data_IF_348655148302
#
_entry.id   IF_348655148302
#
_cell.length_a   1.000
_cell.length_b   1.000
_cell.length_c   1.000
_cell.angle_alpha   90.00
_cell.angle_beta   90.00
_cell.angle_gamma   90.00
#
_symmetry.space_group_name_H-M   'P 1'
#
loop_
_entity.id
_entity.type
_entity.pdbx_description
1 polymer ?
#
# COMPACT_ATOMS: atom_id res chain seq x y z
N UNK A 1 -28.01 36.77 -31.58
CA UNK A 1 -27.93 35.94 -32.70
C UNK A 1 -26.29 34.98 -32.66
N UNK A 2 -25.73 35.70 -32.49
CA UNK A 2 -24.31 34.89 -31.99
C UNK A 2 -23.69 34.57 -31.21
N UNK A 3 -24.01 35.05 -30.17
CA UNK A 3 -23.74 34.18 -29.03
C UNK A 3 -24.64 32.84 -28.67
N UNK A 4 -25.90 33.01 -28.91
CA UNK A 4 -26.92 31.81 -29.20
C UNK A 4 -26.28 30.89 -30.26
N UNK A 5 -25.58 31.28 -31.11
CA UNK A 5 -25.28 30.10 -32.30
C UNK A 5 -23.97 29.29 -31.81
N UNK A 6 -22.75 29.94 -31.16
CA UNK A 6 -21.82 29.70 -30.42
C UNK A 6 -22.37 28.81 -29.15
N UNK A 7 -23.35 29.16 -28.21
CA UNK A 7 -23.53 28.27 -27.16
C UNK A 7 -24.12 26.69 -27.55
N UNK A 8 -24.96 27.06 -28.42
CA UNK A 8 -25.54 25.82 -29.31
C UNK A 8 -24.01 24.85 -30.14
N UNK A 9 -23.26 25.80 -30.65
CA UNK A 9 -21.93 24.75 -30.92
C UNK A 9 -21.11 24.07 -29.92
N UNK A 10 -20.95 24.82 -28.83
CA UNK A 10 -20.24 24.62 -27.63
C UNK A 10 -20.75 23.09 -27.54
N UNK A 11 -22.07 23.35 -26.92
CA UNK A 11 -23.06 22.10 -26.40
C UNK A 11 -23.18 20.86 -27.44
N UNK A 12 -23.09 21.01 -28.45
CA UNK A 12 -23.45 20.32 -29.77
C UNK A 12 -21.79 19.47 -29.92
N UNK A 13 -20.75 20.23 -29.67
CA UNK A 13 -19.17 19.56 -29.22
C UNK A 13 -18.80 18.96 -27.93
N UNK A 14 -19.32 19.47 -26.95
CA UNK A 14 -19.11 18.98 -25.74
C UNK A 14 -19.93 17.19 -25.94
N UNK A 15 -21.14 17.43 -26.49
CA UNK A 15 -21.89 16.47 -27.03
C UNK A 15 -21.70 15.38 -27.66
N UNK A 16 -20.81 15.54 -28.88
CA UNK A 16 -20.06 14.91 -29.82
C UNK A 16 -18.53 14.23 -29.36
N UNK A 17 -18.11 14.71 -28.43
CA UNK A 17 -16.65 14.43 -27.77
C UNK A 17 -17.20 13.85 -26.87
N UNK A 18 -18.17 13.86 -25.92
CA UNK A 18 -18.66 12.92 -24.50
C UNK A 18 -18.46 11.56 -25.06
N UNK A 19 -17.62 10.79 -24.19
CA UNK A 19 -17.91 9.29 -24.47
C UNK A 19 -19.22 8.85 -23.63
N UNK A 20 -19.69 8.80 -24.02
CA UNK A 20 -21.16 7.90 -23.82
C UNK A 20 -20.87 7.31 -22.02
N UNK A 21 -21.72 7.78 -21.06
CA UNK A 21 -21.65 7.14 -19.96
C UNK A 21 -22.32 5.69 -20.43
N UNK A 22 -21.87 4.44 -19.98
CA UNK A 22 -21.87 3.50 -19.84
C UNK A 22 -22.39 2.94 -18.25
N UNK A 23 -23.41 3.27 -17.58
CA UNK A 23 -23.31 3.37 -16.67
C UNK A 23 -23.04 1.54 -16.44
N UNK A 24 -21.66 1.36 -15.82
CA UNK A 24 -21.68 0.54 -15.36
C UNK A 24 -22.53 -0.74 -14.57
N UNK A 25 -23.19 -1.24 -15.07
CA UNK A 25 -24.71 -1.82 -14.19
C UNK A 25 -24.56 -3.01 -13.83
N UNK A 26 -23.77 -3.20 -12.87
CA UNK A 26 -22.91 -4.07 -11.93
C UNK A 26 -23.96 -4.93 -11.54
N UNK A 27 -24.58 -5.81 -12.01
CA UNK A 27 -25.55 -6.73 -11.94
C UNK A 27 -25.32 -6.97 -9.90
N UNK A 28 -26.59 -6.62 -9.63
CA UNK A 28 -26.43 -6.93 -7.79
C UNK A 28 -27.79 -8.18 -7.68
N UNK A 29 -27.32 -8.89 -6.82
CA UNK A 29 -28.40 -9.92 -6.68
C UNK A 29 -29.57 -9.23 -6.10
N UNK A 30 -30.85 -9.12 -6.57
CA UNK A 30 -32.13 -8.65 -5.50
C UNK A 30 -32.15 -9.10 -4.80
N UNK A 31 -31.70 -9.98 -4.17
CA UNK A 31 -32.10 -10.79 -2.65
C UNK A 31 -31.39 -10.14 -1.82
N UNK A 32 -29.99 -9.53 -2.18
CA UNK A 32 -28.91 -8.94 -1.84
C UNK A 32 -29.86 -7.69 -1.44
N UNK A 33 -29.81 -6.62 -2.42
CA UNK A 33 -30.81 -5.73 -2.44
C UNK A 33 -31.75 -5.43 -1.43
N UNK A 34 -32.73 -6.19 -1.77
CA UNK A 34 -33.44 -6.55 -0.52
C UNK A 34 -33.10 -6.49 0.99
N UNK A 35 -32.03 -7.21 1.61
CA UNK A 35 -31.43 -7.33 2.44
C UNK A 35 -30.74 -6.04 2.88
N UNK A 36 -30.00 -5.58 2.43
CA UNK A 36 -29.33 -4.23 2.58
C UNK A 36 -30.20 -2.87 2.40
N UNK A 37 -31.88 -3.16 1.95
CA UNK A 37 -32.41 -2.02 2.31
C UNK A 37 -33.14 -2.53 3.78
N UNK A 38 -33.13 -3.99 4.42
CA UNK A 38 -33.90 -4.12 5.37
C UNK A 38 -32.74 -3.91 6.73
N UNK A 39 -31.61 -4.22 6.08
CA UNK A 39 -30.37 -3.74 7.14
C UNK A 39 -29.70 -2.24 7.52
N UNK A 40 -30.26 -1.41 6.10
CA UNK A 40 -30.05 0.07 6.30
C UNK A 40 -31.08 0.49 7.30
N UNK A 41 -32.23 -0.14 7.82
CA UNK A 41 -33.53 0.20 8.50
C UNK A 41 -33.64 -0.27 9.23
N UNK A 42 -33.11 -1.38 9.75
CA UNK A 42 -32.73 -1.82 11.12
C UNK A 42 -31.55 -1.01 12.02
N UNK A 43 -30.39 -0.85 10.89
CA UNK A 43 -29.28 0.55 11.47
C UNK A 43 -29.82 2.18 11.82
N UNK A 44 -30.93 2.73 11.23
CA UNK A 44 -31.23 3.63 11.23
C UNK A 44 -32.17 3.98 12.63
N UNK A 45 -33.29 2.52 12.86
CA UNK A 45 -33.80 2.76 14.04
C UNK A 45 -33.49 1.75 15.38
N UNK A 46 -32.40 0.81 15.32
CA UNK A 46 -31.41 0.59 16.44
C UNK A 46 -30.28 2.03 16.81
N UNK A 47 -30.04 3.29 16.02
CA UNK A 47 -29.10 3.94 16.12
C UNK A 47 -29.88 5.07 16.75
N UNK A 48 -31.13 5.67 16.64
CA UNK A 48 -31.95 6.63 16.49
C UNK A 48 -32.79 6.10 18.05
N UNK A 49 -33.25 4.66 18.42
CA UNK A 49 -34.00 4.64 19.35
C UNK A 49 -33.27 3.65 20.66
N UNK A 50 -31.97 3.35 20.12
CA UNK A 50 -30.94 2.41 21.32
C UNK A 50 -31.29 1.21 21.64
N UNK A 51 -32.75 0.88 20.76
CA UNK A 51 -33.33 -0.32 20.96
C UNK A 51 -32.70 -1.74 20.78
N UNK A 52 -32.44 -2.99 21.86
CA UNK A 52 -31.44 -3.77 21.17
C UNK A 52 -32.20 -4.93 20.71
N UNK A 53 -33.58 -4.92 20.30
CA UNK A 53 -34.38 -5.41 19.57
C UNK A 53 -34.17 -5.69 17.75
N UNK A 54 -33.31 -3.99 17.45
CA UNK A 54 -33.37 -3.68 16.13
C UNK A 54 -31.74 -4.13 15.79
N UNK A 55 -31.07 -3.93 17.12
CA UNK A 55 -29.30 -4.01 16.61
C UNK A 55 -29.53 -5.42 16.66
N UNK A 56 -29.85 -6.65 17.34
CA UNK A 56 -29.99 -7.96 16.90
C UNK A 56 -30.61 -8.62 15.77
N UNK A 57 -31.53 -7.55 15.40
CA UNK A 57 -32.16 -7.64 13.90
C UNK A 57 -31.21 -7.50 13.26
N UNK A 58 -30.59 -6.44 13.14
CA UNK A 58 -29.28 -5.74 12.28
C UNK A 58 -28.47 -7.19 11.68
N UNK A 59 -27.86 -7.43 13.54
CA UNK A 59 -27.02 -8.56 13.39
C UNK A 59 -27.35 -9.77 12.77
N UNK A 60 -28.57 -10.08 12.61
CA UNK A 60 -29.62 -11.14 11.89
C UNK A 60 -29.20 -11.14 10.72
N UNK A 61 -29.73 -9.98 9.66
CA UNK A 61 -29.21 -9.59 8.40
C UNK A 61 -28.28 -9.21 7.64
N UNK A 62 -27.09 -9.18 8.86
CA UNK A 62 -25.99 -9.05 8.49
C UNK A 62 -25.33 -10.33 7.84
N UNK A 63 -25.57 -11.65 9.31
CA UNK A 63 -25.31 -13.12 8.83
C UNK A 63 -25.74 -13.35 7.75
N UNK A 64 -27.61 -13.07 7.48
CA UNK A 64 -27.93 -13.42 6.01
C UNK A 64 -27.25 -12.53 4.63
N UNK A 65 -26.82 -11.62 4.79
CA UNK A 65 -26.16 -10.81 3.67
C UNK A 65 -24.80 -12.12 3.34
N UNK A 66 -24.03 -12.16 4.60
CA UNK A 66 -22.80 -12.85 4.20
C UNK A 66 -22.49 -14.09 3.73
N UNK A 67 -23.79 -14.53 4.13
CA UNK A 67 -24.02 -16.50 3.37
C UNK A 67 -24.20 -15.76 2.11
N UNK A 68 -25.46 -15.29 2.06
CA UNK A 68 -26.15 -15.02 0.52
C UNK A 68 -24.77 -14.56 -0.47
N UNK A 69 -23.86 -13.79 0.16
CA UNK A 69 -22.63 -13.75 -0.73
C UNK A 69 -21.93 -14.52 -1.18
N UNK A 70 -21.81 -15.29 -0.09
CA UNK A 70 -20.66 -16.09 -0.16
C UNK A 70 -21.74 -17.10 -1.24
N UNK A 71 -22.84 -17.67 -1.52
CA UNK A 71 -23.74 -18.58 -2.25
C UNK A 71 -23.55 -18.10 -3.92
N UNK A 72 -23.87 -16.43 -3.64
CA UNK A 72 -23.82 -15.89 -5.22
C UNK A 72 -22.48 -15.92 -5.50
N UNK A 73 -21.20 -15.76 -5.00
CA UNK A 73 -20.20 -15.70 -5.53
C UNK A 73 -19.65 -17.10 -5.96
N UNK A 74 -20.12 -18.18 -5.21
CA UNK A 74 -19.68 -19.71 -5.20
C UNK A 74 -20.63 -20.39 -6.79
N UNK A 75 -21.88 -19.64 -7.00
CA UNK A 75 -22.77 -19.99 -7.55
C UNK A 75 -22.52 -19.33 -9.30
N UNK A 76 -21.22 -18.04 -8.99
CA UNK A 76 -20.58 -17.39 -9.78
C UNK A 76 -19.40 -18.01 -10.38
N UNK A 77 -18.98 -18.55 -9.21
CA UNK A 77 -17.42 -19.30 -9.90
C UNK A 77 -17.92 -20.72 -10.72
N UNK A 78 -18.69 -21.42 -9.75
CA UNK A 78 -19.36 -22.35 -10.67
C UNK A 78 -19.47 -22.45 -11.90
N UNK A 79 -20.69 -21.48 -11.86
CA UNK A 79 -21.39 -21.24 -13.55
C UNK A 79 -19.55 -20.72 -14.34
N UNK A 80 -18.44 -20.04 -14.31
CA UNK A 80 -17.77 -19.27 -14.68
C UNK A 80 -17.28 -20.73 -15.44
N UNK A 81 -16.63 -21.79 -14.42
CA UNK A 81 -15.85 -22.58 -14.67
C UNK A 81 -16.61 -23.45 -15.49
N UNK A 82 -17.65 -23.86 -15.28
CA UNK A 82 -18.47 -24.95 -16.35
C UNK A 82 -19.11 -24.20 -17.97
N UNK A 83 -18.71 -22.99 -18.24
CA UNK A 83 -18.65 -22.13 -19.10
C UNK A 83 -17.14 -22.11 -19.99
N UNK A 84 -16.08 -22.35 -19.06
CA UNK A 84 -14.84 -22.69 -19.84
C UNK A 84 -14.89 -23.18 -21.19
N UNK A 85 -14.28 -23.12 -22.28
CA UNK A 85 -14.38 -24.09 -23.21
C UNK A 85 -12.99 -24.67 -23.84
N UNK A 86 -12.21 -25.65 -23.98
CA UNK A 86 -11.03 -25.85 -24.63
C UNK A 86 -10.31 -25.44 -26.02
N UNK A 87 -11.64 -24.92 -26.93
CA UNK A 87 -11.33 -24.47 -28.11
C UNK A 87 -11.22 -22.93 -28.32
N UNK A 88 -11.98 -22.16 -27.56
CA UNK A 88 -11.97 -21.11 -27.68
C UNK A 88 -10.98 -20.10 -26.87
N UNK A 89 -9.77 -20.85 -26.64
CA UNK A 89 -8.68 -20.26 -25.35
C UNK A 89 -9.52 -19.18 -24.45
N UNK A 90 -10.32 -19.68 -23.71
CA UNK A 90 -11.08 -19.15 -22.47
C UNK A 90 -10.77 -19.52 -21.19
N UNK A 91 -9.89 -20.77 -21.01
CA UNK A 91 -9.81 -21.62 -20.55
C UNK A 91 -7.88 -20.77 -20.09
N UNK A 92 -7.06 -20.69 -20.81
CA UNK A 92 -5.70 -19.80 -20.90
C UNK A 92 -6.30 -18.40 -20.48
N UNK A 93 -7.23 -17.73 -20.88
CA UNK A 93 -7.45 -16.15 -20.31
C UNK A 93 -8.03 -16.39 -18.95
N UNK A 94 -8.79 -17.54 -18.55
CA UNK A 94 -9.21 -17.46 -16.75
C UNK A 94 -7.75 -17.88 -15.89
N UNK A 95 -7.03 -18.92 -16.70
CA UNK A 95 -5.71 -19.66 -16.18
C UNK A 95 -4.20 -18.55 -15.88
N UNK A 96 -4.18 -17.78 -16.61
CA UNK A 96 -2.87 -16.63 -16.86
C UNK A 96 -2.42 -15.71 -16.02
N UNK A 97 -4.05 -15.07 -14.69
CA UNK A 97 -3.56 -14.41 -13.94
C UNK A 97 -2.80 -14.91 -13.01
N UNK A 98 -3.47 -16.91 -12.73
CA UNK A 98 -3.03 -17.41 -11.82
C UNK A 98 -1.18 -17.39 -11.64
N UNK A 99 -0.79 -17.91 -12.96
CA UNK A 99 0.47 -17.78 -13.10
C UNK A 99 1.08 -16.36 -12.99
N UNK A 100 0.86 -15.21 -12.73
CA UNK A 100 1.20 -14.02 -12.75
C UNK A 100 1.80 -14.27 -11.50
N UNK A 101 3.45 -14.32 -10.88
CA UNK A 101 3.80 -14.09 -9.58
C UNK A 101 3.88 -12.38 -9.27
N UNK A 102 2.60 -11.83 -8.31
CA UNK A 102 2.96 -10.74 -8.38
C UNK A 102 3.51 -9.85 -7.14
N UNK A 103 4.86 -9.39 -7.87
CA UNK A 103 5.65 -8.80 -6.71
C UNK A 103 4.69 -6.75 -6.62
N UNK A 104 4.44 -6.96 -5.58
CA UNK A 104 3.91 -5.52 -5.42
C UNK A 104 5.42 -4.92 -4.59
N UNK A 105 6.17 -4.78 -5.90
CA UNK A 105 7.48 -3.72 -5.58
C UNK A 105 7.23 -2.32 -5.35
N UNK A 106 7.05 -1.76 -4.78
CA UNK A 106 6.32 0.09 -4.22
C UNK A 106 7.35 0.78 -5.02
N UNK A 107 7.15 1.83 -5.67
CA UNK A 107 7.94 2.76 -6.62
C UNK A 107 9.21 3.29 -5.58
N UNK A 108 10.12 3.36 -5.33
CA UNK A 108 11.40 4.20 -4.90
C UNK A 108 10.71 5.83 -4.90
N UNK A 109 10.21 6.28 -3.87
CA UNK A 109 9.75 8.10 -3.89
C UNK A 109 10.62 8.47 -3.30
N UNK A 110 11.55 9.42 -3.57
CA UNK A 110 12.24 10.25 -3.34
C UNK A 110 11.75 11.87 -2.80
N UNK A 111 11.87 12.71 -1.90
CA UNK A 111 11.42 14.00 -1.55
C UNK A 111 11.49 14.64 -2.87
N UNK A 112 12.18 14.62 -4.07
CA UNK A 112 12.19 15.16 -5.03
C UNK A 112 11.30 14.12 -6.20
N UNK A 113 10.79 13.42 -5.85
CA UNK A 113 9.57 12.45 -6.59
C UNK A 113 9.69 11.24 -6.27
N UNK A 114 8.80 10.41 -7.75
CA UNK A 114 9.03 9.02 -8.08
C UNK A 114 10.29 8.61 -9.02
N UNK A 115 11.49 8.23 -8.54
CA UNK A 115 12.49 7.87 -9.62
C UNK A 115 11.97 6.90 -10.37
N UNK A 116 11.56 7.63 -11.88
CA UNK A 116 11.36 6.76 -12.69
C UNK A 116 12.23 6.37 -13.71
N UNK A 117 13.71 6.94 -13.67
CA UNK A 117 14.43 6.54 -14.80
C UNK A 117 15.64 5.77 -13.69
N UNK A 118 16.62 5.05 -14.85
CA UNK A 118 17.21 3.78 -13.83
C UNK A 118 18.34 4.79 -13.53
N UNK A 119 18.82 6.19 -14.08
CA UNK A 119 19.95 7.07 -12.73
C UNK A 119 18.96 7.37 -11.95
N UNK A 120 17.81 8.00 -11.83
CA UNK A 120 17.52 8.43 -10.67
C UNK A 120 17.39 7.54 -9.60
N UNK A 121 16.66 5.92 -9.53
CA UNK A 121 17.16 5.05 -9.04
C UNK A 121 18.45 4.50 -8.54
N UNK A 122 19.15 4.39 -9.43
CA UNK A 122 20.42 4.22 -8.94
C UNK A 122 21.11 5.25 -7.75
N UNK A 123 20.79 6.98 -7.90
CA UNK A 123 21.47 7.94 -7.09
C UNK A 123 20.28 7.71 -5.83
N UNK A 124 19.07 7.53 -5.96
CA UNK A 124 18.36 7.27 -4.58
C UNK A 124 18.65 6.11 -3.89
N UNK A 125 19.06 4.86 -4.38
CA UNK A 125 19.49 3.87 -3.58
C UNK A 125 21.18 4.53 -2.67
N UNK A 126 21.82 4.97 -3.70
CA UNK A 126 23.16 5.21 -3.03
C UNK A 126 23.01 6.46 -1.90
N UNK A 127 22.21 7.75 -2.62
CA UNK A 127 21.65 8.42 -1.11
C UNK A 127 21.32 7.85 -0.14
N UNK A 128 20.47 7.05 -0.12
CA UNK A 128 19.71 6.26 1.04
C UNK A 128 21.21 5.33 1.43
N UNK A 129 21.86 4.51 1.13
CA UNK A 129 22.67 3.44 1.86
C UNK A 129 23.84 4.36 2.36
N UNK A 130 24.16 6.03 1.32
CA UNK A 130 25.37 6.64 2.62
C UNK A 130 24.68 7.20 3.52
N UNK A 131 23.22 7.84 3.77
CA UNK A 131 22.75 8.16 4.85
C UNK A 131 22.49 6.75 6.26
N UNK A 132 22.39 5.55 5.56
CA UNK A 132 22.64 4.20 6.38
C UNK A 132 23.84 3.87 6.78
N UNK A 133 24.55 3.83 6.27
CA UNK A 133 26.25 3.94 6.50
C UNK A 133 26.99 4.66 7.15
N UNK A 134 26.34 6.41 7.65
CA UNK A 134 26.86 6.89 8.26
C UNK A 134 27.13 6.47 9.62
N UNK A 135 28.49 7.17 10.03
CA UNK A 135 28.67 6.70 11.57
C UNK A 135 28.36 7.43 12.37
N UNK A 136 27.31 6.89 13.45
CA UNK A 136 26.84 7.42 14.59
C UNK A 136 28.01 8.56 14.89
N UNK A 137 27.68 9.67 15.45
CA UNK A 137 28.36 10.25 16.67
C UNK A 137 27.86 10.16 17.54
N UNK A 138 28.73 8.84 18.20
CA UNK A 138 28.52 7.94 19.36
C UNK A 138 29.65 8.30 20.56
N UNK A 139 30.36 9.62 20.32
CA UNK A 139 30.59 10.48 21.09
C UNK A 139 30.50 10.87 22.60
N UNK A 140 30.55 9.90 23.60
CA UNK A 140 30.40 10.76 24.87
C UNK A 140 31.13 11.03 25.86
N UNK A 141 31.55 12.86 26.48
CA UNK A 141 32.26 13.21 26.76
C UNK A 141 32.79 12.41 27.68
N UNK A 142 31.78 12.43 28.59
CA UNK A 142 31.48 11.64 30.42
C UNK A 142 32.38 9.87 30.09
N UNK A 143 32.18 9.28 29.26
CA UNK A 143 32.55 7.77 28.47
C UNK A 143 34.03 8.23 27.98
N UNK A 144 34.60 9.02 27.38
CA UNK A 144 35.52 9.22 26.99
C UNK A 144 36.38 9.56 28.02
N UNK A 145 36.12 10.47 28.87
CA UNK A 145 36.96 10.94 30.31
C UNK A 145 37.04 9.89 30.98
N UNK A 146 36.37 8.70 31.13
CA UNK A 146 36.31 7.84 32.15
C UNK A 146 37.51 6.75 31.60
N UNK A 147 37.29 6.34 30.10
CA UNK A 147 37.80 5.86 28.90
C UNK A 147 39.69 6.35 29.27
N UNK A 148 40.02 7.48 29.12
CA UNK A 148 41.11 8.08 28.99
C UNK A 148 41.38 7.85 30.04
N UNK A 149 40.98 8.44 31.64
CA UNK A 149 42.12 8.37 32.82
C UNK A 149 41.95 6.53 32.81
N UNK A 150 41.16 6.08 32.86
CA UNK A 150 41.40 4.33 33.05
C UNK A 150 42.71 4.02 32.19
N UNK A 151 42.61 3.96 30.62
CA UNK A 151 44.26 3.62 30.03
C UNK A 151 45.11 4.76 30.72
N UNK A 152 45.13 5.92 31.23
CA UNK A 152 46.45 6.46 31.47
C UNK A 152 46.86 5.87 32.55
N UNK A 153 46.16 5.33 33.91
CA UNK A 153 46.56 4.87 34.69
C UNK A 153 46.76 3.67 34.96
N UNK A 154 46.30 2.77 33.61
CA UNK A 154 46.29 1.47 33.67
C UNK A 154 48.31 1.59 32.49
N UNK A 155 48.52 2.54 31.95
CA UNK A 155 50.00 3.16 31.28
C UNK A 155 50.93 2.95 32.56
N UNK A 156 50.28 4.44 33.63
CA UNK A 156 51.33 4.11 34.60
C UNK A 156 51.39 3.07 35.58
N UNK A 157 50.52 2.38 35.78
CA UNK A 157 50.48 1.00 36.87
C UNK A 157 50.98 -0.01 36.02
N UNK A 158 51.67 -0.29 35.01
CA UNK A 158 52.26 -1.76 34.03
C UNK A 158 53.57 -1.16 33.69
N UNK A 159 53.83 0.35 34.14
CA UNK A 159 55.13 0.75 34.08
C UNK A 159 56.07 -0.03 32.91
N UNK A 160 56.07 0.38 31.66
CA UNK A 160 57.18 -0.30 31.05
C UNK A 160 58.10 1.16 30.87
N UNK A 161 59.31 0.65 31.29
CA UNK A 161 60.14 1.79 31.21
C UNK A 161 60.17 2.54 29.99
N UNK A 162 60.50 4.24 29.92
CA UNK A 162 60.83 4.82 28.45
C UNK A 162 62.05 4.47 28.31
N UNK A 163 62.22 3.52 27.80
CA UNK A 163 63.26 2.97 27.37
C UNK A 163 62.96 2.18 25.76
N UNK A 164 62.50 3.58 24.50
CA UNK A 164 62.30 3.28 23.53
C UNK A 164 62.43 4.66 22.92
N UNK A 165 62.74 5.72 23.91
CA UNK A 165 63.52 7.20 22.91
C UNK A 165 64.69 6.80 22.45
N UNK A 166 65.09 5.90 21.92
CA UNK A 166 66.02 5.43 20.58
C UNK A 166 65.16 5.29 19.45
N UNK A 167 65.67 6.69 18.48
CA UNK A 167 65.46 6.70 17.18
C UNK A 167 66.14 5.54 16.44
N UNK A 168 65.33 4.30 15.66
CA UNK A 168 65.83 3.08 15.39
C UNK A 168 66.87 3.68 14.47
N UNK A 169 66.91 4.71 13.83
CA UNK A 169 68.00 4.97 12.44
C UNK A 169 68.44 5.97 12.75
N UNK A 170 69.39 6.58 12.12
CA UNK A 170 70.29 7.81 11.33
C UNK A 170 70.34 7.80 10.51
N UNK A 171 69.99 9.29 9.92
CA UNK A 171 70.24 9.67 8.72
C UNK A 171 68.94 9.39 7.54
#
# INVERSE_FOLDING_TARGET
MAVELHEKQITAAKISTSKPFVPKDMYVDPRLKELNKERNYARKISQTTRNPVFKSKLNKINKLISKLSEKVQNEGLVNELQNLRADNGTIWKYVKPFKKKHRNIPNLISPAGIANTDQEKANFLADSLEKQFTLNNISDPDTEEIVSDSVTCFRINNNYPSELNASPFPL
#
